data_IF_827114122785
#
_entry.id   IF_827114122785
#
_cell.length_a   1.000
_cell.length_b   1.000
_cell.length_c   1.000
_cell.angle_alpha   90.00
_cell.angle_beta   90.00
_cell.angle_gamma   90.00
#
_symmetry.space_group_name_H-M   'P 1'
#
loop_
_entity.id
_entity.type
_entity.pdbx_description
1 polymer ?
#
# COMPACT_ATOMS: atom_id res chain seq x y z
N UNK A 1 8.01 17.29 -6.39
CA UNK A 1 8.10 15.89 -5.70
C UNK A 1 8.58 14.97 -6.73
N UNK A 2 9.66 14.38 -6.53
CA UNK A 2 9.63 13.66 -7.81
C UNK A 2 8.36 12.53 -8.49
N UNK A 3 7.90 12.39 -7.44
CA UNK A 3 6.78 11.16 -7.54
C UNK A 3 4.97 12.13 -8.38
N UNK A 4 5.37 12.96 -7.76
CA UNK A 4 4.04 14.05 -8.37
C UNK A 4 4.78 14.34 -9.72
N UNK A 5 5.71 14.53 -9.86
CA UNK A 5 5.99 15.15 -11.28
C UNK A 5 6.44 14.35 -12.11
N UNK A 6 6.06 13.08 -11.67
CA UNK A 6 6.51 11.86 -12.25
C UNK A 6 7.48 11.40 -12.94
N UNK A 7 8.96 11.80 -12.03
CA UNK A 7 10.12 12.19 -12.00
C UNK A 7 10.93 10.87 -12.56
N UNK A 8 11.33 9.78 -13.63
CA UNK A 8 11.68 8.94 -13.88
C UNK A 8 12.85 9.11 -13.09
N UNK A 9 14.00 9.79 -13.88
CA UNK A 9 15.25 9.84 -13.74
C UNK A 9 15.80 9.79 -11.98
N UNK A 10 14.52 10.76 -11.41
CA UNK A 10 14.77 11.25 -9.80
C UNK A 10 14.63 9.90 -8.68
N UNK A 11 13.51 9.10 -9.45
CA UNK A 11 13.53 7.90 -9.07
C UNK A 11 14.43 6.41 -9.13
N UNK A 12 14.77 6.66 -10.44
CA UNK A 12 15.70 5.75 -10.85
C UNK A 12 17.43 6.16 -9.90
N UNK A 13 17.42 7.29 -9.71
CA UNK A 13 18.40 7.65 -8.63
C UNK A 13 18.67 7.24 -7.31
N UNK A 14 17.61 7.01 -7.15
CA UNK A 14 17.25 6.63 -5.64
C UNK A 14 17.24 4.90 -5.18
N UNK A 15 17.25 4.51 -6.85
CA UNK A 15 17.23 2.27 -6.63
C UNK A 15 18.45 2.15 -5.84
N UNK A 16 18.51 1.12 -5.10
CA UNK A 16 19.63 0.71 -5.01
C UNK A 16 20.08 -0.17 -6.05
N UNK A 17 20.92 -0.33 -6.49
CA UNK A 17 21.53 -1.21 -7.36
C UNK A 17 20.77 -2.75 -6.98
N UNK A 18 20.78 -3.24 -6.08
CA UNK A 18 20.21 -4.76 -5.54
C UNK A 18 18.79 -4.42 -5.22
N UNK A 19 17.67 -3.14 -5.28
CA UNK A 19 16.62 -3.39 -4.94
C UNK A 19 15.39 -4.33 -5.15
N UNK A 20 14.94 -4.83 -4.56
CA UNK A 20 14.05 -5.89 -4.10
C UNK A 20 12.49 -5.69 -4.13
N UNK A 21 11.96 -6.62 -5.35
CA UNK A 21 11.14 -6.24 -6.15
C UNK A 21 9.84 -7.52 -5.87
N UNK A 22 10.61 -8.53 -5.89
CA UNK A 22 10.01 -9.97 -4.98
C UNK A 22 10.34 -10.81 -4.39
N UNK A 23 9.37 -11.42 -3.90
CA UNK A 23 9.84 -12.36 -2.64
C UNK A 23 10.13 -13.88 -3.27
N UNK A 24 10.06 -13.74 -4.79
CA UNK A 24 10.53 -14.75 -6.01
C UNK A 24 12.32 -14.74 -6.24
N UNK A 25 12.76 -13.45 -5.79
CA UNK A 25 13.92 -12.96 -6.05
C UNK A 25 14.07 -11.84 -7.32
N UNK A 26 12.65 -11.62 -7.98
CA UNK A 26 13.35 -10.30 -8.85
C UNK A 26 13.83 -9.34 -8.00
N UNK A 27 15.02 -8.82 -8.74
CA UNK A 27 15.93 -7.74 -7.92
C UNK A 27 16.43 -6.94 -9.10
N UNK A 28 16.55 -5.39 -8.52
CA UNK A 28 17.85 -4.34 -9.30
C UNK A 28 16.96 -3.86 -10.32
N UNK A 29 17.99 -2.75 -10.73
CA UNK A 29 17.27 -2.04 -11.55
C UNK A 29 16.82 -2.10 -12.54
N UNK A 30 17.21 -3.02 -13.76
CA UNK A 30 16.78 -3.66 -14.84
C UNK A 30 15.46 -4.56 -14.67
N UNK A 31 15.38 -5.02 -13.86
CA UNK A 31 13.85 -5.65 -13.47
C UNK A 31 13.12 -4.36 -13.10
N UNK A 32 13.33 -3.46 -12.51
CA UNK A 32 12.19 -2.66 -11.65
C UNK A 32 11.64 -1.57 -13.04
N UNK A 33 12.48 -1.01 -13.97
CA UNK A 33 12.26 -0.83 -15.36
C UNK A 33 11.67 -1.86 -16.23
N UNK A 34 11.87 -2.96 -15.95
CA UNK A 34 11.13 -4.21 -17.15
C UNK A 34 9.50 -4.18 -16.37
N UNK A 35 9.50 -4.62 -15.17
CA UNK A 35 8.14 -4.54 -14.55
C UNK A 35 7.45 -3.24 -14.15
N UNK A 36 8.07 -1.99 -14.29
CA UNK A 36 7.43 -0.54 -13.86
C UNK A 36 7.60 0.28 -14.70
N UNK A 37 8.24 0.22 -15.46
CA UNK A 37 8.25 1.35 -16.85
C UNK A 37 8.47 2.29 -16.64
N UNK A 38 9.66 2.84 -15.93
CA UNK A 38 8.98 4.14 -14.87
C UNK A 38 9.54 5.28 -16.40
N UNK A 39 9.75 5.32 -17.48
CA UNK A 39 9.91 6.37 -18.12
C UNK A 39 8.58 6.39 -18.96
N UNK A 40 7.49 5.64 -18.51
CA UNK A 40 6.41 5.84 -19.08
C UNK A 40 5.39 6.19 -17.77
N UNK A 41 5.17 7.80 -18.20
CA UNK A 41 4.33 8.23 -17.30
C UNK A 41 2.72 8.18 -17.18
N UNK A 42 2.32 7.13 -17.80
CA UNK A 42 0.81 6.13 -17.38
C UNK A 42 0.96 5.07 -16.61
N UNK A 43 2.50 4.71 -16.72
CA UNK A 43 2.85 3.33 -15.70
C UNK A 43 2.34 3.21 -14.85
N UNK A 44 1.86 1.95 -13.97
CA UNK A 44 0.95 2.09 -12.93
C UNK A 44 1.59 2.43 -11.65
N UNK A 45 3.55 2.42 -11.68
CA UNK A 45 4.11 2.90 -10.27
C UNK A 45 4.00 3.94 -10.19
N UNK A 46 3.47 4.86 -10.74
CA UNK A 46 3.33 6.35 -10.43
C UNK A 46 1.91 6.77 -9.61
N UNK A 47 0.80 5.51 -10.21
CA UNK A 47 -0.32 6.03 -9.13
C UNK A 47 -0.01 5.19 -7.77
N UNK A 48 1.04 3.70 -8.10
CA UNK A 48 1.24 3.15 -6.41
C UNK A 48 2.15 3.78 -5.69
N UNK A 49 3.23 5.01 -6.51
CA UNK A 49 4.24 5.50 -5.73
C UNK A 49 3.39 6.64 -4.86
N UNK A 50 2.14 7.12 -5.52
CA UNK A 50 1.32 8.21 -5.29
C UNK A 50 0.54 7.91 -3.87
N UNK A 51 0.15 6.43 -4.11
CA UNK A 51 -0.80 6.33 -2.87
C UNK A 51 0.35 6.13 -1.64
N UNK A 52 1.15 4.76 -1.86
CA UNK A 52 2.02 4.71 -1.06
C UNK A 52 2.69 5.79 -0.18
N UNK A 53 3.17 6.87 -0.77
CA UNK A 53 3.59 8.21 0.31
C UNK A 53 2.36 8.75 0.56
N UNK A 54 1.26 8.80 -0.23
CA UNK A 54 -0.25 9.55 0.91
C UNK A 54 -0.67 8.87 1.88
N UNK A 55 -0.33 7.71 2.09
CA UNK A 55 -0.31 6.79 2.98
C UNK A 55 0.59 6.61 4.68
N UNK A 56 1.66 7.57 3.99
CA UNK A 56 2.41 8.04 4.85
C UNK A 56 3.37 6.71 5.12
N UNK A 57 4.39 6.69 6.45
CA UNK A 57 5.51 5.88 6.67
C UNK A 57 6.22 6.22 7.88
N UNK A 58 6.86 4.82 8.60
CA UNK A 58 7.56 5.62 9.85
C UNK A 58 9.07 4.95 9.52
N UNK A 59 10.05 5.60 10.38
CA UNK A 59 11.37 4.96 10.48
C UNK A 59 11.74 3.19 11.44
N UNK A 60 12.05 2.83 11.24
CA UNK A 60 12.88 1.86 12.30
C UNK A 60 12.88 2.68 13.48
N UNK A 61 12.22 2.20 14.85
CA UNK A 61 12.43 2.40 15.79
C UNK A 61 13.66 2.44 16.69
N UNK A 62 14.50 1.45 16.37
CA UNK A 62 16.05 0.76 16.88
C UNK A 62 17.45 1.78 16.49
N UNK A 63 17.57 2.08 15.08
CA UNK A 63 18.44 3.10 14.64
C UNK A 63 17.99 4.33 13.97
N UNK A 64 17.07 4.42 13.53
CA UNK A 64 16.33 5.36 12.44
C UNK A 64 16.97 5.15 10.90
N UNK A 65 17.43 4.32 11.00
CA UNK A 65 18.27 3.67 9.68
C UNK A 65 17.26 2.99 8.63
N UNK A 66 16.30 2.84 8.88
CA UNK A 66 15.52 2.24 7.66
C UNK A 66 14.22 3.11 7.44
N UNK A 67 12.72 3.69 6.85
CA UNK A 67 11.87 4.17 6.42
C UNK A 67 11.17 3.04 5.53
N UNK A 68 9.90 2.66 6.44
CA UNK A 68 9.14 2.43 5.63
C UNK A 68 7.73 3.05 4.83
N UNK A 69 7.20 2.90 3.81
CA UNK A 69 5.73 3.07 3.33
C UNK A 69 5.24 2.06 3.10
N UNK A 70 3.80 1.75 3.08
CA UNK A 70 2.66 3.02 3.87
C UNK A 70 2.92 2.18 5.26
N UNK A 71 2.42 3.80 6.20
CA UNK A 71 2.61 3.37 7.81
C UNK A 71 1.86 2.03 8.13
N UNK A 72 0.83 2.01 7.30
CA UNK A 72 -0.11 1.04 7.80
C UNK A 72 0.74 -0.71 7.79
N UNK A 73 1.87 -0.57 6.43
CA UNK A 73 2.94 -1.84 6.63
C UNK A 73 3.92 -1.42 7.89
N UNK A 74 4.32 -0.18 8.23
CA UNK A 74 5.11 0.00 8.96
C UNK A 74 4.74 -0.84 10.81
N UNK A 75 3.87 -0.51 11.11
CA UNK A 75 3.21 -0.42 12.24
C UNK A 75 2.00 -1.52 12.19
N UNK A 76 1.90 -2.35 10.94
CA UNK A 76 1.20 -3.53 11.27
C UNK A 76 1.73 -4.39 12.33
N UNK A 77 1.32 -5.62 12.50
CA UNK A 77 1.48 -6.64 13.31
C UNK A 77 2.30 -6.14 15.10
N UNK A 78 1.92 -4.89 15.38
CA UNK A 78 1.83 -4.43 16.95
C UNK A 78 1.10 -5.15 17.54
N UNK A 79 0.01 -5.39 17.24
CA UNK A 79 -0.80 -6.46 17.63
C UNK A 79 -1.13 -7.70 17.61
N UNK A 80 -1.07 -8.71 18.59
CA UNK A 80 -0.93 -9.88 18.81
C UNK A 80 -1.95 -10.65 17.49
N UNK A 81 -3.61 -10.27 17.73
CA UNK A 81 -4.85 -10.02 16.66
C UNK A 81 -4.48 -9.82 15.14
N UNK A 82 -3.15 -8.68 14.72
CA UNK A 82 -3.21 -7.87 13.69
C UNK A 82 -3.12 -9.72 12.63
N UNK A 83 -4.14 -9.91 11.59
CA UNK A 83 -3.79 -11.07 10.25
C UNK A 83 -4.01 -9.97 9.19
N UNK A 84 -2.52 -9.92 8.66
CA UNK A 84 -2.15 -9.38 7.42
C UNK A 84 -3.47 -9.85 5.92
N UNK A 85 -3.68 -10.75 6.36
CA UNK A 85 -4.09 -11.14 5.30
C UNK A 85 -6.05 -11.33 5.11
N UNK A 86 -6.44 -11.12 6.46
CA UNK A 86 -7.84 -10.73 6.53
C UNK A 86 -7.58 -9.21 6.69
N UNK A 87 -6.95 -9.01 7.26
CA UNK A 87 -7.57 -7.32 7.70
C UNK A 87 -7.12 -6.23 6.79
N UNK A 88 -8.05 -5.02 6.43
CA UNK A 88 -7.68 -4.16 5.26
C UNK A 88 -7.95 -2.88 6.14
N UNK A 89 -7.29 -1.44 5.22
CA UNK A 89 -7.49 -0.23 5.99
C UNK A 89 -8.15 0.66 5.04
N UNK A 90 -9.23 0.82 5.56
CA UNK A 90 -10.23 1.87 5.34
C UNK A 90 -9.53 3.11 4.79
N UNK A 91 -8.80 4.00 3.60
CA UNK A 91 -8.27 4.82 2.86
C UNK A 91 -9.23 5.69 2.99
N UNK A 92 -9.38 7.04 3.21
CA UNK A 92 -10.03 8.07 3.51
C UNK A 92 -10.96 8.81 4.54
N UNK A 93 -11.47 9.78 4.24
CA UNK A 93 -12.93 10.05 5.07
C UNK A 93 -13.96 10.20 4.66
N UNK A 94 -14.85 9.77 5.27
CA UNK A 94 -16.28 9.46 5.05
C UNK A 94 -16.58 8.85 4.17
N UNK A 95 -16.01 7.14 3.73
CA UNK A 95 -15.95 6.51 3.15
C UNK A 95 -17.40 5.66 3.37
N UNK A 96 -18.18 5.11 2.21
CA UNK A 96 -19.50 4.80 2.44
C UNK A 96 -19.48 2.96 2.26
N UNK A 97 -20.17 2.68 3.51
CA UNK A 97 -20.62 0.92 3.93
C UNK A 97 -21.78 1.60 3.65
N UNK A 98 -22.01 0.05 2.18
CA UNK A 98 -23.10 0.50 1.73
C UNK A 98 -23.94 -1.02 1.76
N UNK A 99 -24.79 -1.70 1.67
CA UNK A 99 -25.57 -2.45 2.03
C UNK A 99 -25.10 -3.90 0.82
N UNK A 100 -25.18 -3.49 -0.47
CA UNK A 100 -25.06 -4.42 -1.45
C UNK A 100 -23.56 -4.01 -2.34
N UNK A 101 -22.84 -4.33 -2.86
CA UNK A 101 -21.91 -4.37 -3.77
C UNK A 101 -22.53 -3.04 -5.19
N UNK A 102 -22.85 -2.33 -4.86
CA UNK A 102 -23.28 -1.43 -5.78
C UNK A 102 -23.54 -0.04 -5.81
N UNK A 103 -23.26 1.12 -6.34
CA UNK A 103 -23.53 2.46 -6.04
C UNK A 103 -25.08 2.88 -5.59
N UNK A 104 -26.15 2.07 -5.96
CA UNK A 104 -27.14 2.42 -5.95
C UNK A 104 -27.36 1.78 -4.58
N UNK A 105 -26.81 1.08 -3.92
CA UNK A 105 -27.32 0.57 -2.82
C UNK A 105 -27.23 1.37 -1.63
N UNK A 106 -28.21 1.26 -0.95
CA UNK A 106 -28.26 2.17 0.49
C UNK A 106 -27.26 1.96 1.17
N UNK A 107 -26.92 3.12 1.92
CA UNK A 107 -25.47 3.40 2.36
C UNK A 107 -26.17 3.01 4.10
N UNK A 108 -25.02 2.24 4.75
CA UNK A 108 -25.55 1.52 6.39
C UNK A 108 -24.51 2.27 7.35
N UNK A 109 -23.41 2.64 6.80
CA UNK A 109 -22.93 3.29 7.69
C UNK A 109 -21.53 4.04 6.87
N UNK A 110 -20.51 4.84 7.76
CA UNK A 110 -19.47 5.21 6.42
C UNK A 110 -18.33 5.11 7.53
N UNK A 111 -17.30 5.26 7.11
CA UNK A 111 -15.82 5.08 8.36
C UNK A 111 -14.80 6.00 7.78
N UNK A 112 -13.77 6.37 8.95
CA UNK A 112 -12.50 7.12 7.75
C UNK A 112 -11.16 6.30 8.67
N UNK A 113 -10.59 6.16 7.79
CA UNK A 113 -9.02 5.54 8.80
C UNK A 113 -9.36 4.53 9.17
N UNK A 114 -10.10 3.46 9.16
CA UNK A 114 -10.60 2.67 10.01
C UNK A 114 -9.71 1.61 9.54
N UNK A 115 -9.19 0.21 10.40
CA UNK A 115 -9.04 -1.00 10.00
C UNK A 115 -10.16 -2.15 10.28
N UNK A 116 -10.24 -2.79 9.64
CA UNK A 116 -11.43 -3.45 9.10
C UNK A 116 -11.32 -5.46 8.55
N UNK A 117 -11.92 -5.98 8.76
CA UNK A 117 -11.93 -7.54 8.49
C UNK A 117 -12.65 -7.88 7.44
N UNK A 118 -11.69 -7.88 6.35
CA UNK A 118 -12.24 -9.03 5.19
C UNK A 118 -13.51 -9.94 5.48
N UNK A 119 -13.97 -10.26 4.81
CA UNK A 119 -15.47 -11.07 5.16
C UNK A 119 -15.35 -11.83 3.78
N UNK A 120 -15.33 -11.29 2.61
CA UNK A 120 -15.14 -11.88 1.17
C UNK A 120 -14.19 -11.70 0.57
N UNK A 121 -13.97 -12.64 -0.61
CA UNK A 121 -12.44 -12.64 -1.34
C UNK A 121 -13.57 -11.67 -2.72
N UNK A 122 -12.65 -10.69 -3.11
CA UNK A 122 -12.50 -9.30 -3.97
C UNK A 122 -13.92 -9.82 -5.03
N UNK A 123 -14.67 -9.56 -4.74
CA UNK A 123 -15.94 -9.16 -5.63
C UNK A 123 -15.77 -9.29 -6.99
N UNK A 124 -15.50 -9.37 -8.17
CA UNK A 124 -15.01 -8.40 -9.33
C UNK A 124 -14.30 -7.43 -8.92
N UNK A 125 -13.40 -7.33 -8.30
CA UNK A 125 -12.24 -6.65 -7.84
C UNK A 125 -12.25 -5.16 -7.31
N UNK A 126 -14.17 -4.79 -7.58
CA UNK A 126 -14.76 -3.62 -7.37
C UNK A 126 -15.32 -3.22 -6.06
N UNK A 127 -15.58 -4.42 -5.38
CA UNK A 127 -16.45 -4.31 -3.68
C UNK A 127 -15.71 -5.46 -2.99
N UNK A 128 -15.52 -5.11 -2.01
CA UNK A 128 -15.26 -5.94 -0.49
C UNK A 128 -16.38 -6.47 0.10
N UNK A 129 -16.52 -7.19 0.95
CA UNK A 129 -17.18 -6.97 1.90
C UNK A 129 -16.49 -6.95 3.20
N UNK A 130 -16.81 -6.00 4.10
CA UNK A 130 -16.07 -5.74 5.00
C UNK A 130 -16.75 -6.37 6.52
N UNK A 131 -16.05 -6.41 7.73
CA UNK A 131 -16.78 -6.45 8.85
C UNK A 131 -15.82 -5.51 9.89
N UNK A 132 -16.63 -4.51 10.48
CA UNK A 132 -16.12 -3.69 11.34
C UNK A 132 -15.88 -3.88 13.06
N UNK A 133 -15.29 -3.43 13.96
CA UNK A 133 -14.92 -3.66 15.09
C UNK A 133 -16.29 -3.47 15.66
N UNK A 134 -16.58 -2.95 15.25
CA UNK A 134 -18.33 -2.71 16.50
C UNK A 134 -19.65 -3.61 15.61
N UNK A 135 -19.27 -4.89 15.23
CA UNK A 135 -19.99 -6.04 14.21
C UNK A 135 -20.48 -5.40 12.75
N UNK A 136 -20.44 -4.00 12.55
CA UNK A 136 -21.16 -4.01 11.43
C UNK A 136 -20.28 -3.99 10.04
N UNK A 137 -21.50 -4.77 9.27
CA UNK A 137 -20.82 -5.47 8.16
C UNK A 137 -21.61 -5.20 6.87
N UNK A 138 -20.79 -4.74 6.03
CA UNK A 138 -21.26 -3.88 4.94
C UNK A 138 -20.14 -4.09 3.54
N UNK A 139 -20.49 -3.35 2.36
CA UNK A 139 -19.72 -3.93 1.06
C UNK A 139 -18.70 -2.17 0.78
N UNK A 140 -17.79 -2.17 0.56
CA UNK A 140 -16.96 -0.90 0.10
C UNK A 140 -16.25 -1.31 -0.71
N UNK A 141 -16.12 -0.23 -1.77
CA UNK A 141 -15.57 0.21 -3.01
C UNK A 141 -14.11 -0.11 -3.09
N UNK A 142 -13.21 -1.22 -3.94
CA UNK A 142 -11.98 -1.90 -3.45
C UNK A 142 -10.85 -0.49 -3.71
N UNK A 143 -11.37 0.50 -4.51
CA UNK A 143 -10.31 1.59 -4.53
C UNK A 143 -9.91 2.27 -2.93
N UNK A 144 -11.17 1.91 -1.86
CA UNK A 144 -11.12 2.93 -0.76
C UNK A 144 -10.50 1.97 0.32
N UNK A 145 -9.96 0.60 -0.06
CA UNK A 145 -9.31 -0.41 0.77
C UNK A 145 -7.67 -0.53 0.77
N UNK A 146 -6.53 -0.58 1.39
CA UNK A 146 -5.10 -0.88 1.50
C UNK A 146 -5.42 -2.11 2.31
N UNK A 147 -4.44 -3.34 1.59
CA UNK A 147 -4.02 -4.25 2.44
C UNK A 147 -2.92 -3.73 3.04
N UNK A 148 -2.82 -4.51 3.68
CA UNK A 148 -1.16 -4.48 4.99
C UNK A 148 0.20 -5.39 3.85
N UNK A 149 -0.68 -6.26 2.85
CA UNK A 149 0.31 -7.39 2.56
C UNK A 149 0.92 -6.66 0.71
N UNK A 150 0.02 -5.18 0.61
CA UNK A 150 -0.08 -4.54 -0.75
C UNK A 150 1.45 -3.80 -0.59
N UNK A 151 1.80 -3.34 -2.18
CA UNK A 151 3.04 -2.56 -2.38
C UNK A 151 3.57 -1.89 -1.55
N UNK A 152 4.78 -1.82 -0.87
CA UNK A 152 5.65 -1.23 0.29
C UNK A 152 6.71 -0.47 -0.39
N UNK A 153 7.38 0.71 0.27
CA UNK A 153 8.71 1.30 -0.71
C UNK A 153 9.25 1.58 1.25
N UNK A 154 10.14 1.00 0.75
CA UNK A 154 11.51 0.12 2.07
C UNK A 154 12.77 1.11 1.64
N UNK A 155 13.01 2.74 2.41
CA UNK A 155 14.34 3.42 1.98
C UNK A 155 15.13 2.51 3.45
N UNK A 156 16.37 2.83 3.03
CA UNK A 156 17.33 2.31 3.93
C UNK A 156 18.44 2.98 3.73
N UNK A 157 19.69 3.79 5.15
CA UNK A 157 20.23 4.35 5.40
C UNK A 157 22.29 3.89 5.10
N UNK A 158 22.14 4.12 3.66
CA UNK A 158 23.51 3.74 3.28
C UNK A 158 24.64 4.64 3.90
N UNK A 159 26.73 4.53 3.05
CA UNK A 159 26.77 5.28 3.12
C UNK A 159 27.31 6.26 2.57
N UNK A 160 26.22 6.18 1.37
CA UNK A 160 25.97 7.52 0.06
C UNK A 160 24.71 7.55 0.59
N UNK A 161 24.08 8.13 1.42
CA UNK A 161 23.20 8.78 1.90
C UNK A 161 21.61 7.33 1.69
N UNK A 162 20.46 7.69 1.54
CA UNK A 162 19.25 7.00 1.54
C UNK A 162 18.49 6.56 -0.23
N UNK A 163 18.81 4.81 0.23
CA UNK A 163 18.22 4.85 -0.88
C UNK A 163 17.06 3.81 -1.05
N UNK A 164 16.53 3.72 -2.10
CA UNK A 164 15.18 2.21 -1.86
C UNK A 164 15.70 0.88 -1.97
N UNK A 165 15.51 0.34 -1.22
CA UNK A 165 16.34 -0.83 -0.95
C UNK A 165 15.25 -2.08 -0.72
N UNK A 166 13.93 -1.45 -1.41
CA UNK A 166 12.59 -2.50 -1.56
C UNK A 166 11.78 -1.80 -1.90
N UNK A 167 10.59 -2.59 -2.94
CA UNK A 167 9.79 -2.00 -3.92
C UNK A 167 8.84 -3.08 -4.14
N UNK A 168 8.03 -3.69 -3.31
CA UNK A 168 7.61 -5.48 -2.84
C UNK A 168 5.83 -5.44 -2.68
N UNK A 169 5.94 -6.50 -2.94
CA UNK A 169 4.26 -6.53 -2.37
C UNK A 169 4.09 -8.12 -2.09
N UNK A 170 3.37 -8.37 -0.83
CA UNK A 170 3.01 -10.01 -0.65
C UNK A 170 3.72 -10.06 1.09
N UNK A 171 3.99 -11.40 1.45
CA UNK A 171 4.34 -11.76 2.85
C UNK A 171 6.12 -12.58 2.53
#
# INVERSE_FOLDING_TARGET
MAVVQRNSEAVMAMLDPEVHLSFGGDMGRDAFIEMWRPSDKESELWRELEEIIYLGGAFDSEEGTSFAAPSLFADFGSDPNDDAFTQLLIKGRNVRLRAEPSLDASIIATASWEIVERVSDWQNEQWVQVLRSDGTKGWVAAEFLRSPIDYRIIFSKGPTGWKIAAFIAGD
#
